data_IF_844371669047
#
_entry.id   IF_844371669047
#
_cell.length_a   1.000
_cell.length_b   1.000
_cell.length_c   1.000
_cell.angle_alpha   90.00
_cell.angle_beta   90.00
_cell.angle_gamma   90.00
#
_symmetry.space_group_name_H-M   'P 1'
#
loop_
_entity.id
_entity.type
_entity.pdbx_description
1 polymer ?
#
# COMPACT_ATOMS: atom_id res chain seq x y z
N UNK A 1 -15.83 -70.72 28.99
CA UNK A 1 -16.56 -70.59 30.10
C UNK A 1 -17.63 -68.90 29.56
N UNK A 2 -18.97 -69.53 28.75
CA UNK A 2 -19.87 -69.87 29.21
C UNK A 2 -20.64 -69.05 30.21
N UNK A 3 -22.04 -68.34 29.71
CA UNK A 3 -22.71 -68.54 28.47
C UNK A 3 -23.30 -67.13 28.47
N UNK A 4 -24.41 -66.49 27.71
CA UNK A 4 -25.17 -67.30 26.52
C UNK A 4 -25.74 -66.35 25.66
N UNK A 5 -25.68 -67.16 24.50
CA UNK A 5 -26.62 -66.92 23.65
C UNK A 5 -28.10 -67.38 23.64
N UNK A 6 -29.20 -67.49 22.70
CA UNK A 6 -29.56 -66.42 21.62
C UNK A 6 -30.61 -67.17 20.84
N UNK A 7 -31.69 -66.51 20.78
CA UNK A 7 -32.90 -66.97 19.44
C UNK A 7 -34.00 -65.60 19.90
N UNK A 8 -34.91 -64.89 18.71
CA UNK A 8 -34.47 -65.22 17.32
C UNK A 8 -35.58 -64.44 16.96
N UNK A 9 -35.63 -64.42 15.41
CA UNK A 9 -36.45 -63.95 14.10
C UNK A 9 -37.94 -64.15 14.33
N UNK A 10 -38.85 -63.28 13.77
CA UNK A 10 -38.78 -62.49 12.85
C UNK A 10 -39.84 -62.54 11.70
N UNK A 11 -40.56 -61.32 11.06
CA UNK A 11 -41.30 -61.25 10.01
C UNK A 11 -42.71 -62.17 9.92
N UNK A 12 -44.11 -61.32 9.52
CA UNK A 12 -44.51 -61.33 8.28
C UNK A 12 -46.57 -61.85 8.60
N UNK A 13 -47.37 -61.02 8.19
CA UNK A 13 -48.37 -61.14 7.13
C UNK A 13 -49.99 -61.40 7.40
N UNK A 14 -51.07 -60.93 7.85
CA UNK A 14 -52.08 -60.51 6.98
C UNK A 14 -53.09 -60.92 7.87
N UNK A 15 -54.24 -59.94 8.37
CA UNK A 15 -54.65 -59.54 6.51
C UNK A 15 -56.08 -58.94 6.92
N UNK A 16 -56.87 -57.67 6.29
CA UNK A 16 -58.13 -57.29 6.10
C UNK A 16 -58.60 -56.14 4.81
N UNK A 17 -59.40 -56.33 4.23
CA UNK A 17 -59.91 -55.38 3.40
C UNK A 17 -61.21 -54.65 4.50
N UNK A 18 -62.23 -53.55 4.24
CA UNK A 18 -61.49 -52.52 2.46
C UNK A 18 -61.34 -51.07 3.07
N UNK A 19 -62.19 -50.16 2.54
CA UNK A 19 -62.50 -50.11 0.87
C UNK A 19 -61.65 -48.45 0.63
N UNK A 20 -62.26 -48.22 -0.54
CA UNK A 20 -62.42 -46.87 -1.72
C UNK A 20 -63.40 -46.23 -1.66
N UNK A 21 -63.41 -44.99 -1.71
CA UNK A 21 -63.42 -44.52 -3.25
C UNK A 21 -63.15 -42.61 -3.20
N UNK A 22 -62.35 -42.02 -4.41
CA UNK A 22 -62.43 -40.44 -4.74
C UNK A 22 -62.04 -39.67 -3.67
N UNK A 23 -60.71 -38.98 -4.29
CA UNK A 23 -60.77 -37.97 -5.44
C UNK A 23 -62.21 -36.75 -5.58
N UNK A 24 -61.59 -35.62 -5.78
CA UNK A 24 -60.51 -34.73 -6.37
C UNK A 24 -60.05 -33.11 -5.77
N UNK A 25 -59.26 -32.66 -5.95
CA UNK A 25 -58.86 -31.20 -6.24
C UNK A 25 -59.97 -30.28 -5.36
N UNK A 26 -59.15 -29.06 -5.31
CA UNK A 26 -58.36 -28.15 -5.48
C UNK A 26 -57.69 -27.62 -5.00
N UNK A 27 -56.42 -26.46 -5.96
CA UNK A 27 -55.27 -26.12 -5.44
C UNK A 27 -55.05 -24.76 -5.02
N UNK A 28 -54.34 -23.80 -4.05
CA UNK A 28 -53.33 -22.78 -4.31
C UNK A 28 -53.73 -21.87 -2.96
N UNK A 29 -53.25 -21.05 -2.80
CA UNK A 29 -53.33 -19.98 -1.30
C UNK A 29 -52.95 -20.36 0.26
N UNK A 30 -51.86 -19.67 0.25
CA UNK A 30 -51.09 -19.15 0.45
C UNK A 30 -50.95 -18.23 1.64
N UNK A 31 -50.32 -18.56 2.51
CA UNK A 31 -50.26 -17.58 4.28
C UNK A 31 -48.64 -17.72 4.82
N UNK A 32 -47.98 -16.68 5.01
CA UNK A 32 -46.60 -16.70 5.41
C UNK A 32 -46.37 -16.80 7.07
N UNK A 33 -45.10 -18.09 7.71
CA UNK A 33 -45.20 -17.84 8.70
C UNK A 33 -43.51 -16.75 8.65
N UNK A 34 -43.11 -15.78 9.04
CA UNK A 34 -42.13 -15.13 9.01
C UNK A 34 -41.28 -15.57 10.29
N UNK A 35 -39.75 -15.30 9.35
CA UNK A 35 -38.87 -15.85 10.11
C UNK A 35 -37.70 -14.61 10.13
N UNK A 36 -37.49 -13.44 11.11
CA UNK A 36 -36.43 -12.65 11.26
C UNK A 36 -35.24 -13.11 11.05
N UNK A 37 -34.47 -12.70 10.02
CA UNK A 37 -33.04 -12.55 9.82
C UNK A 37 -32.41 -12.11 10.60
N UNK A 38 -30.65 -12.60 11.18
CA UNK A 38 -30.23 -11.61 11.36
C UNK A 38 -29.64 -10.53 11.09
N UNK A 39 -30.03 -9.33 10.14
CA UNK A 39 -29.85 -8.22 9.28
C UNK A 39 -29.53 -6.97 10.05
N UNK A 40 -28.84 -7.49 10.69
CA UNK A 40 -28.20 -5.90 12.06
C UNK A 40 -26.36 -6.35 12.73
N UNK A 41 -25.72 -6.84 12.36
CA UNK A 41 -24.33 -6.71 12.64
C UNK A 41 -23.04 -6.33 11.48
N UNK A 42 -23.37 -6.59 10.28
CA UNK A 42 -23.01 -5.67 9.41
C UNK A 42 -22.70 -4.48 9.10
N UNK A 43 -23.59 -3.57 9.55
CA UNK A 43 -23.79 -1.86 8.96
C UNK A 43 -23.41 -1.08 10.41
N UNK A 44 -22.48 -1.95 11.60
CA UNK A 44 -22.06 -0.88 12.28
C UNK A 44 -20.70 -0.66 12.46
N UNK A 45 -20.21 -1.42 11.57
CA UNK A 45 -18.10 -0.90 11.48
C UNK A 45 -18.08 0.02 10.72
N UNK A 46 -18.36 1.05 10.55
CA UNK A 46 -18.16 2.44 9.76
C UNK A 46 -17.52 3.18 10.11
N UNK A 47 -15.93 2.84 11.20
CA UNK A 47 -14.91 4.09 11.07
C UNK A 47 -13.60 3.38 11.27
N UNK A 48 -13.04 3.53 9.95
CA UNK A 48 -11.75 3.16 9.71
C UNK A 48 -11.09 2.19 9.73
N UNK A 49 -11.44 1.25 8.70
CA UNK A 49 -11.09 -0.38 8.20
C UNK A 49 -9.22 -0.24 8.37
N UNK A 50 -8.49 -1.47 8.83
CA UNK A 50 -7.12 -1.62 8.86
C UNK A 50 -6.65 -1.71 7.26
N UNK A 51 -5.63 -1.31 7.35
CA UNK A 51 -4.82 -0.57 5.98
C UNK A 51 -5.39 -2.66 5.25
N UNK A 52 -5.71 -2.33 3.77
CA UNK A 52 -6.03 -4.07 2.76
C UNK A 52 -4.81 -4.37 2.84
N UNK A 53 -4.61 -5.81 2.85
CA UNK A 53 -3.49 -6.68 2.99
C UNK A 53 -2.48 -6.14 1.52
N UNK A 54 -3.21 -5.87 0.73
CA UNK A 54 -2.29 -5.56 -0.69
C UNK A 54 -1.85 -4.36 -0.32
N UNK A 55 -2.32 -3.47 -0.23
CA UNK A 55 -1.74 -2.06 0.63
C UNK A 55 -0.01 -2.42 1.36
N UNK A 56 -0.61 -3.37 2.33
CA UNK A 56 0.30 -3.84 3.26
C UNK A 56 1.53 -3.91 2.63
N UNK A 57 1.46 -5.13 1.35
CA UNK A 57 2.21 -5.66 0.85
C UNK A 57 2.99 -4.60 0.17
N UNK A 58 2.97 -3.97 -0.48
CA UNK A 58 3.17 -2.84 -1.22
C UNK A 58 4.34 -2.01 -0.53
N UNK A 59 3.38 -1.01 0.66
CA UNK A 59 4.60 -0.86 1.48
C UNK A 59 5.33 -1.47 1.97
N UNK A 60 5.59 -3.06 2.48
CA UNK A 60 6.25 -3.39 2.48
C UNK A 60 7.69 -3.60 1.60
N UNK A 61 7.17 -4.01 0.53
CA UNK A 61 8.05 -4.59 -0.47
C UNK A 61 9.00 -3.16 -1.12
N UNK A 62 8.37 -1.86 -0.71
CA UNK A 62 8.74 -0.33 -0.64
C UNK A 62 9.47 -0.29 0.29
N UNK A 63 9.70 -0.62 0.87
CA UNK A 63 9.97 0.04 2.23
C UNK A 63 11.67 -0.87 1.87
N UNK A 64 11.40 -1.97 1.78
CA UNK A 64 12.09 -3.04 1.97
C UNK A 64 13.45 -2.52 1.01
N UNK A 65 12.99 -2.44 -0.49
CA UNK A 65 13.67 -2.12 -1.39
C UNK A 65 14.06 -0.54 -1.24
N UNK A 66 13.76 0.39 -0.40
CA UNK A 66 14.21 1.62 -0.41
C UNK A 66 15.39 1.54 0.81
N UNK A 67 15.47 0.77 1.61
CA UNK A 67 16.98 -0.15 2.77
C UNK A 67 17.65 -0.99 1.76
N UNK A 68 17.53 -1.88 0.83
CA UNK A 68 18.19 -2.43 -0.14
C UNK A 68 19.75 -1.01 -0.84
N UNK A 69 18.60 -0.02 -1.19
CA UNK A 69 19.01 0.88 -1.67
C UNK A 69 20.17 2.12 -1.00
N UNK A 70 19.34 2.39 -0.38
CA UNK A 70 20.34 3.22 0.89
C UNK A 70 21.18 2.08 1.60
N UNK A 71 21.61 0.98 2.18
CA UNK A 71 22.70 -0.25 2.43
C UNK A 71 23.51 -0.49 1.35
N UNK A 72 23.44 -0.36 0.36
CA UNK A 72 23.89 -0.57 -0.68
C UNK A 72 24.60 0.80 -1.50
N UNK A 73 24.29 1.59 -1.44
CA UNK A 73 24.43 2.89 -1.61
C UNK A 73 25.51 3.85 -0.67
N UNK A 74 25.31 3.55 0.54
CA UNK A 74 26.34 3.98 1.73
C UNK A 74 27.15 3.23 1.65
N UNK A 75 27.18 1.46 1.74
CA UNK A 75 28.12 0.88 1.66
C UNK A 75 29.08 1.20 0.39
N UNK A 76 28.90 1.05 -0.91
CA UNK A 76 29.25 2.30 -1.86
C UNK A 76 30.32 3.38 -1.71
N UNK A 77 29.55 4.52 -1.12
CA UNK A 77 30.36 5.78 -1.07
C UNK A 77 31.39 5.69 0.00
N UNK A 78 30.57 4.80 1.40
CA UNK A 78 32.14 4.78 1.81
C UNK A 78 33.02 3.92 1.56
N UNK A 79 33.30 3.48 -0.05
CA UNK A 79 34.49 2.51 -0.68
C UNK A 79 35.09 3.61 -1.59
N UNK A 80 34.27 4.16 -2.25
CA UNK A 80 34.86 5.22 -3.63
C UNK A 80 34.10 6.53 -3.95
N UNK A 81 33.74 7.04 -2.57
CA UNK A 81 33.53 8.90 -2.52
C UNK A 81 32.58 9.23 -3.53
N UNK A 82 31.75 8.14 -4.06
CA UNK A 82 30.93 8.42 -5.49
C UNK A 82 29.86 9.03 -5.22
N UNK A 83 30.23 10.72 -5.24
CA UNK A 83 28.82 11.63 -5.51
C UNK A 83 27.45 11.20 -6.10
N UNK A 84 27.53 10.76 -7.19
CA UNK A 84 26.16 9.38 -7.40
C UNK A 84 25.31 8.94 -6.83
N UNK A 85 25.88 8.28 -5.70
CA UNK A 85 25.26 7.72 -4.78
C UNK A 85 24.64 6.77 -5.27
N UNK A 86 24.95 5.57 -6.08
CA UNK A 86 24.19 4.63 -6.92
C UNK A 86 24.17 3.54 -5.95
N UNK A 87 22.69 3.43 -5.62
CA UNK A 87 22.29 2.04 -4.74
C UNK A 87 21.43 1.15 -5.71
N UNK A 88 20.97 -0.24 -5.53
CA UNK A 88 20.84 -1.30 -6.10
C UNK A 88 19.75 -2.10 -5.58
N UNK A 89 18.86 -2.88 -6.13
CA UNK A 89 17.87 -3.20 -5.45
C UNK A 89 17.35 -5.05 -6.95
N UNK A 90 16.45 -5.30 -6.34
CA UNK A 90 15.66 -6.42 -7.57
C UNK A 90 13.78 -6.34 -7.75
N UNK A 91 13.14 -6.58 -8.24
CA UNK A 91 11.84 -6.79 -7.90
C UNK A 91 11.39 -8.10 -7.34
N UNK A 92 12.50 -8.93 -7.67
CA UNK A 92 13.02 -10.48 -6.72
C UNK A 92 13.04 -9.93 -5.15
N UNK A 93 13.71 -9.27 -5.00
CA UNK A 93 14.57 -8.55 -3.58
C UNK A 93 12.75 -7.84 -2.87
N UNK A 94 12.21 -7.06 -3.99
CA UNK A 94 11.10 -6.62 -3.96
C UNK A 94 9.89 -7.32 -3.60
N UNK A 95 9.95 -8.91 -3.75
CA UNK A 95 8.91 -9.47 -3.57
C UNK A 95 9.17 -10.23 -2.10
N UNK A 96 10.95 -10.51 -1.84
CA UNK A 96 11.41 -11.17 -0.75
C UNK A 96 10.51 -10.38 0.34
N UNK A 97 11.06 -8.38 0.63
CA UNK A 97 10.94 -7.97 1.07
C UNK A 97 9.57 -7.80 1.87
N UNK A 98 8.45 -7.65 0.37
CA UNK A 98 6.40 -8.06 0.88
C UNK A 98 6.23 -8.96 1.59
N UNK A 99 7.15 -10.36 1.33
CA UNK A 99 6.45 -12.06 1.92
C UNK A 99 7.11 -11.65 3.53
N UNK A 100 8.18 -10.95 3.81
CA UNK A 100 9.60 -11.34 4.98
C UNK A 100 8.52 -10.45 5.58
N UNK A 101 8.45 -9.33 5.60
CA UNK A 101 8.35 -8.01 6.48
C UNK A 101 6.18 -8.32 6.41
N UNK A 102 5.83 -9.10 5.90
CA UNK A 102 4.38 -9.29 6.05
C UNK A 102 4.25 -10.65 7.28
N UNK A 103 5.01 -11.53 6.84
CA UNK A 103 5.36 -12.90 8.05
C UNK A 103 5.61 -11.87 9.73
N UNK A 104 7.01 -11.16 9.90
CA UNK A 104 7.61 -10.24 10.47
C UNK A 104 6.56 -9.75 11.35
N UNK A 105 5.12 -8.95 10.63
CA UNK A 105 4.30 -8.34 11.02
C UNK A 105 3.67 -9.23 11.83
N UNK A 106 2.89 -10.15 11.49
CA UNK A 106 2.35 -11.90 12.16
C UNK A 106 3.33 -11.92 13.48
N UNK A 107 4.44 -12.17 13.34
CA UNK A 107 5.09 -12.72 14.71
C UNK A 107 5.03 -10.90 15.54
N UNK A 108 5.50 -10.04 15.15
CA UNK A 108 4.80 -8.63 15.87
C UNK A 108 3.41 -8.64 16.82
N UNK A 109 2.51 -8.90 16.05
CA UNK A 109 1.20 -8.94 16.59
C UNK A 109 1.03 -10.18 17.74
N UNK A 110 1.95 -11.25 17.90
CA UNK A 110 2.27 -12.42 18.81
C UNK A 110 2.78 -11.67 20.40
N UNK A 111 3.13 -10.33 20.03
CA UNK A 111 4.18 -9.34 21.17
C UNK A 111 2.76 -9.99 22.31
N UNK A 112 1.44 -9.60 22.29
CA UNK A 112 0.67 -9.84 23.05
C UNK A 112 0.64 -10.55 24.24
N UNK A 113 1.19 -12.06 23.31
CA UNK A 113 0.89 -13.23 24.13
C UNK A 113 1.96 -13.54 24.94
N UNK A 114 3.19 -12.53 24.42
CA UNK A 114 4.69 -12.92 25.51
C UNK A 114 4.84 -12.14 26.64
N UNK A 115 5.29 -12.67 27.78
CA UNK A 115 4.75 -12.32 28.97
C UNK A 115 5.60 -11.39 29.51
N UNK A 116 6.88 -10.97 28.45
CA UNK A 116 7.91 -9.76 28.58
C UNK A 116 7.77 -9.71 27.03
N UNK A 117 7.59 -8.14 27.21
CA UNK A 117 7.80 -6.89 26.34
C UNK A 117 9.22 -7.19 26.19
N UNK A 118 9.88 -6.89 26.59
CA UNK A 118 11.81 -7.13 26.55
C UNK A 118 12.29 -7.73 25.91
N UNK A 119 12.08 -9.05 26.12
CA UNK A 119 12.17 -10.68 25.80
C UNK A 119 12.12 -10.67 24.23
N UNK A 120 10.48 -10.42 24.14
CA UNK A 120 9.79 -10.37 22.57
C UNK A 120 10.89 -9.04 21.49
N UNK A 121 10.47 -7.73 22.04
CA UNK A 121 11.12 -6.53 20.98
C UNK A 121 12.77 -6.84 21.34
N UNK A 122 13.61 -7.32 21.73
CA UNK A 122 14.92 -7.47 21.74
C UNK A 122 15.62 -8.42 21.68
N UNK A 123 15.16 -9.67 21.73
CA UNK A 123 15.47 -11.49 21.03
C UNK A 123 14.59 -11.96 20.64
N UNK A 124 13.45 -11.89 20.39
CA UNK A 124 12.86 -13.65 19.97
C UNK A 124 12.41 -12.12 18.64
N UNK A 125 12.16 -10.78 18.65
CA UNK A 125 11.94 -10.00 17.07
C UNK A 125 13.03 -10.12 16.44
N UNK A 126 14.29 -9.66 16.92
CA UNK A 126 15.32 -9.53 16.68
C UNK A 126 16.18 -11.05 15.54
N UNK A 127 15.87 -12.37 16.29
CA UNK A 127 15.91 -13.64 15.98
C UNK A 127 15.04 -14.17 14.76
N UNK A 128 13.89 -13.85 14.70
CA UNK A 128 12.96 -13.83 13.71
C UNK A 128 13.31 -12.90 12.40
N UNK A 129 13.63 -11.95 13.08
CA UNK A 129 13.83 -11.03 11.40
C UNK A 129 15.35 -11.39 10.32
N UNK A 130 16.27 -11.75 11.29
CA UNK A 130 17.54 -12.22 11.02
C UNK A 130 18.20 -13.36 10.40
N UNK A 131 17.05 -14.82 11.08
CA UNK A 131 16.99 -15.80 10.48
C UNK A 131 15.96 -15.80 9.35
N UNK A 132 14.73 -15.21 9.29
CA UNK A 132 13.86 -14.93 8.12
C UNK A 132 14.65 -14.62 7.07
N UNK A 133 15.35 -13.18 7.20
CA UNK A 133 16.49 -12.78 6.27
C UNK A 133 17.56 -13.65 5.42
N UNK A 134 17.99 -13.97 6.42
CA UNK A 134 19.02 -14.77 6.02
C UNK A 134 18.15 -16.12 4.73
N UNK A 135 16.94 -16.42 5.33
CA UNK A 135 16.48 -17.51 4.35
C UNK A 135 16.00 -16.70 3.01
N UNK A 136 15.70 -15.49 3.29
CA UNK A 136 15.29 -15.18 2.08
C UNK A 136 16.64 -14.97 1.21
N UNK A 137 17.52 -14.44 1.73
CA UNK A 137 18.75 -14.52 0.77
C UNK A 137 19.52 -15.40 0.31
N UNK A 138 19.69 -16.46 0.85
CA UNK A 138 19.58 -18.08 0.54
C UNK A 138 18.54 -18.80 -0.45
N UNK A 139 17.56 -18.24 -0.22
CA UNK A 139 16.26 -18.63 -1.46
C UNK A 139 16.41 -17.59 -2.66
N UNK A 140 17.21 -16.76 -2.44
CA UNK A 140 17.03 -15.91 -3.79
C UNK A 140 18.60 -16.75 -4.25
N UNK A 141 19.53 -16.56 -3.61
CA UNK A 141 21.05 -17.66 -4.26
C UNK A 141 20.47 -18.57 -5.12
N UNK A 142 19.95 -19.60 -4.29
CA UNK A 142 19.06 -21.07 -4.95
C UNK A 142 18.40 -20.64 -6.13
N UNK A 143 17.69 -19.60 -6.13
CA UNK A 143 17.04 -19.30 -7.93
C UNK A 143 17.79 -18.75 -8.63
N UNK A 144 19.05 -17.83 -8.62
CA UNK A 144 19.44 -17.16 -9.46
C UNK A 144 20.89 -17.48 -9.90
N UNK A 145 21.56 -18.43 -9.50
CA UNK A 145 22.64 -18.99 -9.29
C UNK A 145 22.98 -20.78 -9.97
N UNK A 146 22.98 -20.82 -11.16
CA UNK A 146 22.75 -21.84 -11.67
C UNK A 146 23.94 -23.03 -11.21
N UNK A 147 24.43 -22.65 -10.02
CA UNK A 147 25.95 -23.25 -9.64
C UNK A 147 25.74 -22.96 -7.67
N UNK A 148 26.21 -24.13 -7.22
CA UNK A 148 26.18 -23.78 -5.66
C UNK A 148 27.76 -23.28 -5.15
N UNK A 149 28.01 -21.48 -5.58
CA UNK A 149 29.11 -20.81 -4.91
C UNK A 149 28.84 -20.45 -4.04
N UNK A 150 29.71 -20.83 -2.80
CA UNK A 150 29.86 -20.18 -1.97
C UNK A 150 29.53 -19.42 -1.09
N UNK A 151 27.70 -19.49 -0.89
CA UNK A 151 27.20 -18.76 0.55
C UNK A 151 27.95 -18.01 1.60
N UNK A 152 29.13 -17.33 1.37
CA UNK A 152 29.89 -17.26 2.52
C UNK A 152 28.94 -16.59 3.43
N UNK A 153 29.35 -17.19 4.99
CA UNK A 153 28.41 -16.57 6.24
C UNK A 153 28.49 -15.00 6.31
N UNK A 154 27.18 -14.30 6.35
CA UNK A 154 27.00 -13.23 6.95
C UNK A 154 28.06 -12.70 8.14
N UNK A 155 28.97 -11.43 7.67
CA UNK A 155 30.30 -11.54 8.45
C UNK A 155 29.83 -10.54 9.90
N UNK A 156 30.36 -10.68 10.20
CA UNK A 156 29.99 -10.05 12.03
C UNK A 156 29.12 -8.65 11.97
N UNK A 157 29.74 -7.82 10.89
CA UNK A 157 28.97 -6.19 10.63
C UNK A 157 27.42 -6.84 10.41
N UNK A 158 27.74 -7.59 9.23
CA UNK A 158 26.51 -7.91 8.64
C UNK A 158 25.28 -8.04 9.07
N UNK A 159 25.59 -9.20 10.22
CA UNK A 159 24.68 -9.70 11.31
C UNK A 159 24.35 -8.46 12.14
N UNK A 160 25.15 -7.60 12.66
CA UNK A 160 25.04 -6.16 13.47
C UNK A 160 24.02 -5.56 12.92
N UNK A 161 24.11 -5.43 11.74
CA UNK A 161 23.66 -4.29 11.01
C UNK A 161 22.21 -5.07 10.59
N UNK A 162 21.85 -5.92 10.90
CA UNK A 162 20.48 -6.84 10.19
C UNK A 162 19.87 -6.77 11.70
N UNK A 163 20.75 -6.88 13.14
CA UNK A 163 20.15 -6.90 14.34
C UNK A 163 19.22 -5.17 14.57
N UNK A 164 20.39 -4.55 14.09
CA UNK A 164 19.72 -3.00 13.85
C UNK A 164 18.63 -2.89 13.14
N UNK A 165 18.87 -3.44 12.17
CA UNK A 165 17.22 -3.47 11.33
C UNK A 165 15.91 -3.83 11.94
N UNK A 166 16.25 -5.08 12.55
CA UNK A 166 15.15 -5.55 13.26
C UNK A 166 14.43 -4.86 14.17
N UNK A 167 16.11 -3.40 15.43
CA UNK A 167 15.41 -2.86 16.28
C UNK A 167 14.46 -1.61 15.54
N UNK A 168 14.96 -1.36 14.48
CA UNK A 168 14.08 -0.40 13.58
C UNK A 168 13.12 -0.73 13.31
N UNK A 169 12.66 -1.58 13.02
CA UNK A 169 11.74 -2.45 11.79
C UNK A 169 10.38 -2.45 13.14
N UNK A 170 10.56 -3.25 14.15
CA UNK A 170 9.97 -3.55 15.34
C UNK A 170 9.32 -1.99 16.12
N UNK A 171 10.50 -1.10 16.73
CA UNK A 171 10.42 -0.13 17.30
C UNK A 171 9.72 1.33 17.09
N UNK A 172 10.34 1.53 15.35
CA UNK A 172 9.52 2.47 14.62
C UNK A 172 8.57 2.28 13.26
N UNK A 173 9.11 1.09 12.47
CA UNK A 173 8.46 1.19 11.12
C UNK A 173 7.35 0.34 11.75
N UNK A 174 6.70 -0.71 12.39
CA UNK A 174 5.78 -1.50 12.80
C UNK A 174 4.67 -0.83 13.65
N UNK A 175 5.34 -0.15 14.66
CA UNK A 175 4.72 0.62 15.84
C UNK A 175 4.30 2.00 14.98
N UNK A 176 4.98 2.36 13.63
CA UNK A 176 3.74 3.47 13.15
C UNK A 176 2.65 3.46 12.20
N UNK A 177 3.34 1.96 11.85
CA UNK A 177 2.80 1.70 10.21
C UNK A 177 1.57 1.35 10.67
N UNK A 178 1.69 0.38 11.60
CA UNK A 178 0.49 0.04 11.74
C UNK A 178 -0.77 0.82 12.48
N UNK A 179 -0.66 2.07 13.10
CA UNK A 179 -1.64 3.24 13.32
C UNK A 179 -2.48 3.61 11.66
N UNK A 180 -1.99 3.19 10.64
CA UNK A 180 -2.55 3.78 9.47
C UNK A 180 -3.63 3.13 9.10
N UNK A 181 -5.03 3.77 8.99
CA UNK A 181 -6.44 3.14 8.60
C UNK A 181 -6.70 3.31 7.64
N UNK A 182 -7.35 2.84 6.46
CA UNK A 182 -8.05 3.15 4.51
C UNK A 182 -9.21 3.35 5.47
N UNK A 183 -9.54 4.46 4.61
CA UNK A 183 -11.28 5.39 4.51
C UNK A 183 -11.67 4.53 3.66
N UNK A 184 -12.26 3.42 3.21
CA UNK A 184 -13.30 3.40 1.81
C UNK A 184 -14.83 4.16 2.24
N UNK A 185 -14.50 5.24 1.49
CA UNK A 185 -16.05 6.05 0.86
C UNK A 185 -17.15 4.76 0.27
N UNK A 186 -18.16 4.77 0.93
CA UNK A 186 -19.01 3.75 0.24
C UNK A 186 -19.64 5.13 -0.66
N UNK A 187 -20.21 4.57 -1.76
CA UNK A 187 -20.67 5.81 -2.85
C UNK A 187 -21.64 6.31 -2.44
N UNK A 188 -21.53 7.69 -3.02
CA UNK A 188 -22.44 8.57 -2.55
C UNK A 188 -24.06 7.97 -3.21
N UNK A 189 -24.66 7.58 -2.45
CA UNK A 189 -26.27 7.11 -2.76
C UNK A 189 -26.45 8.69 -4.58
N UNK A 190 -26.66 7.91 -5.79
CA UNK A 190 -27.28 9.15 -6.97
C UNK A 190 -28.43 8.49 -6.39
N UNK A 191 -29.25 10.27 -5.98
CA UNK A 191 -30.89 10.26 -5.89
C UNK A 191 -30.78 9.81 -4.64
N UNK A 192 -31.39 11.01 -3.53
CA UNK A 192 -31.99 11.13 -2.93
C UNK A 192 -33.38 11.60 -3.34
N UNK A 193 -34.25 10.68 -3.38
CA UNK A 193 -35.73 11.10 -4.01
C UNK A 193 -36.48 12.54 -3.91
N UNK A 194 -36.41 13.20 -4.65
CA UNK A 194 -36.97 14.83 -4.62
C UNK A 194 -38.59 14.51 -4.04
N UNK A 195 -38.71 14.46 -2.66
CA UNK A 195 -40.15 15.20 -1.83
C UNK A 195 -40.86 15.89 -2.79
N UNK A 196 -42.60 15.16 -2.95
CA UNK A 196 -42.99 15.89 -3.69
C UNK A 196 -43.90 17.10 -3.06
N UNK A 197 -43.93 18.35 -3.76
CA UNK A 197 -44.05 19.61 -3.18
C UNK A 197 -45.86 19.72 -2.81
N UNK A 198 -45.52 19.52 -1.56
CA UNK A 198 -46.63 20.22 -0.65
C UNK A 198 -47.17 21.05 -0.28
N UNK A 199 -47.96 21.99 -0.48
CA UNK A 199 -48.82 22.94 0.40
C UNK A 199 -47.84 24.20 0.52
N UNK A 200 -47.93 25.57 0.21
CA UNK A 200 -48.16 26.37 0.81
C UNK A 200 -49.05 26.85 1.82
N UNK A 201 -48.81 27.36 2.80
CA UNK A 201 -49.47 27.80 3.48
C UNK A 201 -48.60 29.18 4.32
N UNK A 202 -49.38 30.37 4.60
CA UNK A 202 -48.27 31.87 5.27
C UNK A 202 -48.59 31.87 6.47
N UNK A 203 -47.67 32.39 7.48
CA UNK A 203 -47.97 33.32 8.63
C UNK A 203 -46.92 33.73 8.87
N UNK A 204 -46.78 35.15 9.06
CA UNK A 204 -45.63 36.20 9.05
C UNK A 204 -45.50 36.64 10.78
N UNK A 205 -44.56 37.44 10.80
CA UNK A 205 -44.75 38.01 12.16
C UNK A 205 -43.49 37.66 13.25
N UNK A 206 -42.70 38.69 13.56
CA UNK A 206 -42.06 38.50 15.09
C UNK A 206 -40.82 38.12 15.46
N UNK A 207 -39.77 38.90 15.59
CA UNK A 207 -38.23 38.57 16.35
C UNK A 207 -37.29 38.96 16.53
N UNK A 208 -36.74 40.12 16.13
CA UNK A 208 -35.54 40.85 16.03
C UNK A 208 -34.75 40.47 17.17
N UNK A 209 -34.46 39.59 17.24
CA UNK A 209 -33.55 39.38 18.64
C UNK A 209 -31.96 39.17 18.21
N UNK A 210 -31.44 40.25 18.08
CA UNK A 210 -29.55 40.35 18.40
C UNK A 210 -29.17 38.81 18.89
N UNK A 211 -28.07 38.69 18.54
CA UNK A 211 -27.57 37.93 19.69
C UNK A 211 -25.79 37.77 18.58
N UNK A 212 -25.25 37.32 20.01
CA UNK A 212 -23.14 38.14 19.67
C UNK A 212 -22.69 37.53 18.34
N UNK A 213 -21.79 38.00 17.85
CA UNK A 213 -20.60 38.27 16.98
C UNK A 213 -19.90 37.25 18.11
N UNK A 214 -19.44 35.90 17.79
CA UNK A 214 -19.02 35.19 18.52
C UNK A 214 -17.09 35.49 18.04
N UNK A 215 -16.50 35.00 18.74
CA UNK A 215 -15.04 34.97 18.39
C UNK A 215 -14.96 33.81 17.16
N UNK A 216 -14.09 34.70 16.18
CA UNK A 216 -13.74 33.72 15.35
C UNK A 216 -12.57 32.37 16.27
N UNK A 217 -13.23 31.28 16.73
CA UNK A 217 -12.41 30.12 16.61
C UNK A 217 -12.03 29.60 15.33
N UNK A 218 -10.27 29.99 15.40
CA UNK A 218 -9.54 29.30 14.92
C UNK A 218 -9.14 27.76 14.64
N UNK A 219 -9.98 27.35 14.66
CA UNK A 219 -10.14 25.73 14.90
C UNK A 219 -9.45 25.35 13.45
N UNK A 220 -8.39 24.94 13.52
CA UNK A 220 -7.66 24.36 12.14
C UNK A 220 -8.56 23.14 11.86
N UNK A 221 -8.92 23.46 10.61
CA UNK A 221 -9.68 22.31 9.86
C UNK A 221 -8.83 20.77 10.10
N UNK A 222 -9.25 19.69 10.90
CA UNK A 222 -8.34 18.88 10.81
C UNK A 222 -7.64 18.19 9.93
N UNK A 223 -7.10 18.35 9.44
CA UNK A 223 -5.67 17.85 8.28
C UNK A 223 -5.81 16.36 7.73
N UNK A 224 -6.92 16.68 6.45
CA UNK A 224 -7.74 15.32 6.27
C UNK A 224 -6.40 14.59 5.80
N UNK A 225 -5.62 13.35 5.74
CA UNK A 225 -5.35 12.79 5.49
C UNK A 225 -3.77 12.07 6.26
N UNK A 226 -3.11 11.70 5.68
CA UNK A 226 -1.34 11.28 5.99
C UNK A 226 -0.57 12.74 6.60
N UNK A 227 -0.16 12.92 7.38
CA UNK A 227 1.11 13.52 7.61
C UNK A 227 1.77 14.10 6.81
N UNK A 228 2.42 15.41 6.07
CA UNK A 228 2.91 15.50 4.65
C UNK A 228 4.48 15.19 4.95
N UNK A 229 5.26 15.58 6.00
CA UNK A 229 6.59 14.58 5.98
C UNK A 229 5.81 12.77 5.52
N UNK A 230 5.31 12.32 5.98
CA UNK A 230 5.01 10.71 5.85
C UNK A 230 4.51 10.45 4.29
N UNK A 231 3.85 11.63 3.56
CA UNK A 231 3.66 11.57 2.09
C UNK A 231 4.69 11.94 1.83
N UNK A 232 6.17 12.64 1.83
CA UNK A 232 6.87 13.02 0.69
C UNK A 232 7.70 11.61 1.28
N UNK A 233 8.04 10.93 2.45
CA UNK A 233 8.61 9.46 2.65
C UNK A 233 8.19 8.67 1.70
N UNK A 234 6.87 8.77 1.69
CA UNK A 234 6.02 7.94 0.82
C UNK A 234 6.61 7.99 -0.70
N UNK A 235 6.39 9.36 -1.20
CA UNK A 235 6.67 9.55 -2.62
C UNK A 235 8.06 8.99 -2.96
N UNK A 236 8.86 9.45 -2.00
CA UNK A 236 10.57 9.34 -2.24
C UNK A 236 10.94 7.72 -2.23
N UNK A 237 10.29 6.73 -1.69
CA UNK A 237 10.19 5.44 -1.50
C UNK A 237 9.41 4.84 -2.60
N UNK A 238 8.60 5.77 -3.18
CA UNK A 238 8.10 5.09 -4.46
C UNK A 238 8.82 5.45 -5.79
N UNK A 239 8.97 6.58 -5.74
CA UNK A 239 10.19 7.07 -6.75
C UNK A 239 11.16 5.46 -6.85
N UNK A 240 11.97 5.66 -5.96
CA UNK A 240 13.05 4.59 -5.87
C UNK A 240 12.08 3.48 -6.60
N UNK A 241 10.95 2.52 -6.11
CA UNK A 241 10.52 1.36 -6.63
C UNK A 241 10.42 1.68 -8.13
N UNK A 242 9.73 2.32 -8.62
CA UNK A 242 9.43 2.68 -10.09
C UNK A 242 11.00 2.52 -10.89
N UNK A 243 11.82 3.61 -10.36
CA UNK A 243 13.29 3.80 -11.14
C UNK A 243 14.06 1.81 -10.71
N UNK A 244 14.03 1.38 -9.66
CA UNK A 244 14.07 0.02 -9.86
C UNK A 244 13.69 -0.79 -10.62
N UNK A 245 12.46 -0.45 -10.80
CA UNK A 245 11.81 -1.43 -11.78
C UNK A 245 11.96 -1.12 -13.71
N UNK A 246 12.15 0.33 -13.66
CA UNK A 246 12.49 0.82 -15.13
C UNK A 246 13.21 0.23 -15.34
N UNK A 247 15.07 0.24 -14.95
CA UNK A 247 16.43 0.36 -15.28
C UNK A 247 16.20 -1.39 -15.13
N UNK A 248 15.49 -2.20 -14.34
CA UNK A 248 15.51 -3.90 -14.31
C UNK A 248 15.02 -3.92 -15.80
N UNK A 249 13.76 -3.73 -15.75
CA UNK A 249 13.08 -4.05 -17.21
C UNK A 249 13.62 -3.64 -18.45
N UNK A 250 14.34 -2.11 -18.18
CA UNK A 250 15.43 -1.68 -19.40
C UNK A 250 16.63 -2.33 -19.62
N UNK A 251 17.25 -2.97 -18.64
CA UNK A 251 18.33 -3.99 -18.82
C UNK A 251 18.30 -5.27 -19.46
N UNK A 252 16.96 -5.30 -18.72
CA UNK A 252 16.93 -7.18 -19.48
C UNK A 252 16.23 -7.03 -20.60
N UNK A 253 15.71 -5.90 -21.21
CA UNK A 253 15.25 -5.86 -22.40
C UNK A 253 16.29 -5.32 -23.71
N UNK A 254 17.01 -4.32 -23.00
CA UNK A 254 18.16 -3.52 -23.59
C UNK A 254 19.74 -4.61 -23.98
N UNK A 255 19.66 -5.05 -23.28
CA UNK A 255 21.22 -6.01 -23.00
C UNK A 255 21.25 -7.41 -23.37
N UNK A 256 20.13 -8.01 -23.41
CA UNK A 256 20.22 -9.44 -24.34
C UNK A 256 20.60 -10.70 -23.33
N UNK A 257 20.97 -10.26 -21.82
CA UNK A 257 20.81 -11.22 -21.02
C UNK A 257 21.47 -10.55 -19.06
N UNK A 258 20.85 -11.50 -18.46
CA UNK A 258 21.65 -11.46 -16.70
C UNK A 258 21.23 -10.32 -15.96
N UNK A 259 21.02 -8.88 -16.60
CA UNK A 259 20.92 -8.12 -15.79
C UNK A 259 20.20 -8.27 -14.28
N UNK A 260 20.42 -9.02 -13.12
CA UNK A 260 19.70 -9.46 -12.04
C UNK A 260 19.43 -8.34 -10.98
N UNK A 261 19.45 -6.95 -11.45
CA UNK A 261 19.51 -5.84 -10.51
C UNK A 261 19.01 -4.95 -11.54
N UNK A 262 18.08 -3.54 -10.74
CA UNK A 262 18.06 -2.72 -10.69
C UNK A 262 18.99 -1.36 -10.00
N UNK A 263 18.74 -0.32 -10.44
CA UNK A 263 19.54 0.66 -10.13
C UNK A 263 19.00 1.78 -9.86
N UNK A 264 19.41 3.01 -8.86
CA UNK A 264 19.24 4.34 -8.69
C UNK A 264 20.06 5.07 -8.03
N UNK A 265 19.91 6.45 -8.22
CA UNK A 265 20.49 7.45 -7.01
C UNK A 265 19.87 7.96 -5.57
N UNK A 266 20.51 8.04 -4.28
CA UNK A 266 19.77 8.56 -3.62
C UNK A 266 19.73 9.79 -3.33
N UNK A 267 20.06 10.31 -4.71
CA UNK A 267 19.15 11.86 -4.88
C UNK A 267 18.08 11.61 -5.75
N UNK A 268 17.60 10.44 -6.52
CA UNK A 268 16.40 10.38 -7.17
C UNK A 268 15.41 10.18 -6.10
N UNK A 269 15.64 9.91 -4.80
CA UNK A 269 14.62 9.54 -3.42
C UNK A 269 14.11 11.24 -3.52
N UNK A 270 14.81 12.03 -3.48
CA UNK A 270 14.76 14.04 -2.82
C UNK A 270 14.08 14.35 -4.24
N UNK A 271 14.47 13.62 -5.53
CA UNK A 271 13.98 14.44 -6.63
C UNK A 271 12.63 13.75 -6.87
N UNK A 272 12.65 12.43 -7.17
CA UNK A 272 10.95 11.99 -6.73
C UNK A 272 9.73 12.20 -5.80
N UNK A 273 10.26 12.49 -4.38
CA UNK A 273 9.51 12.34 -3.22
C UNK A 273 9.36 14.11 -3.48
N UNK A 274 9.96 15.54 -3.84
CA UNK A 274 9.77 16.68 -3.84
C UNK A 274 9.26 17.30 -4.99
N UNK A 275 9.33 16.58 -6.38
CA UNK A 275 8.35 16.51 -7.22
C UNK A 275 6.85 15.61 -7.44
N UNK A 276 7.04 14.42 -6.53
CA UNK A 276 5.29 14.14 -6.25
C UNK A 276 4.60 14.85 -5.11
N UNK A 277 5.18 15.32 -4.62
CA UNK A 277 4.69 16.30 -3.27
C UNK A 277 4.35 17.97 -3.77
N UNK A 278 4.71 18.30 -5.04
CA UNK A 278 4.47 19.43 -5.67
C UNK A 278 3.05 19.06 -6.27
N UNK A 279 2.95 17.94 -7.15
CA UNK A 279 2.29 17.19 -8.26
C UNK A 279 0.89 17.32 -6.80
N UNK A 280 1.24 16.56 -6.17
CA UNK A 280 -0.22 15.96 -5.20
C UNK A 280 -1.09 17.28 -4.31
N UNK A 281 0.36 18.34 -4.34
CA UNK A 281 -0.78 20.09 -3.49
C UNK A 281 -1.38 19.92 -4.86
N UNK A 282 -0.71 20.33 -6.53
CA UNK A 282 -1.10 21.10 -6.92
C UNK A 282 -2.54 20.22 -7.77
N UNK A 283 -2.71 19.09 -7.85
CA UNK A 283 -3.58 17.68 -7.93
C UNK A 283 -4.67 18.06 -7.55
N UNK A 284 -4.69 18.43 -5.82
CA UNK A 284 -5.72 18.73 -4.74
C UNK A 284 -6.36 20.14 -5.40
N UNK A 285 -4.85 21.41 -5.50
CA UNK A 285 -5.67 22.88 -6.17
C UNK A 285 -6.36 22.36 -7.09
N UNK A 286 -5.88 21.89 -8.31
CA UNK A 286 -6.57 22.00 -9.44
C UNK A 286 -8.34 20.82 -9.82
N UNK A 287 -7.92 19.94 -8.71
CA UNK A 287 -9.12 18.90 -8.28
C UNK A 287 -10.68 19.49 -8.14
N UNK A 288 -10.13 19.57 -6.23
CA UNK A 288 -10.80 19.89 -5.51
C UNK A 288 -11.34 22.07 -5.89
N UNK A 289 -10.47 22.88 -6.27
CA UNK A 289 -10.62 24.24 -6.02
C UNK A 289 -11.02 24.49 -7.61
N UNK A 290 -11.04 24.11 -8.80
CA UNK A 290 -11.38 24.23 -10.44
C UNK A 290 -12.57 23.35 -10.78
N UNK A 291 -12.36 22.02 -10.43
CA UNK A 291 -12.84 21.09 -10.91
C UNK A 291 -12.54 20.39 -12.12
N UNK A 292 -11.28 20.45 -12.25
CA UNK A 292 -10.37 20.43 -13.51
C UNK A 292 -10.94 18.65 -13.80
N UNK A 293 -10.83 17.68 -15.11
CA UNK A 293 -10.66 16.89 -15.60
C UNK A 293 -9.05 15.86 -15.38
N UNK A 294 -8.74 14.83 -15.18
CA UNK A 294 -7.28 14.20 -15.51
C UNK A 294 -6.51 14.66 -16.67
N UNK A 295 -7.58 14.72 -17.62
CA UNK A 295 -6.74 15.61 -18.86
C UNK A 295 -6.65 16.77 -19.27
N UNK A 296 -7.25 17.52 -18.27
CA UNK A 296 -6.41 18.77 -17.86
C UNK A 296 -5.23 18.99 -17.46
N UNK A 297 -4.84 18.02 -16.09
CA UNK A 297 -3.87 17.97 -15.25
C UNK A 297 -2.75 17.36 -15.95
N UNK A 298 -2.45 16.57 -16.05
CA UNK A 298 -1.71 15.70 -17.06
C UNK A 298 -0.96 16.41 -17.75
N UNK A 299 -1.08 17.35 -18.71
CA UNK A 299 -0.28 17.99 -19.10
C UNK A 299 0.97 18.95 -18.44
N UNK A 300 0.07 19.75 -17.37
CA UNK A 300 0.71 20.30 -16.55
C UNK A 300 1.84 19.26 -15.54
N UNK A 301 1.05 18.51 -15.51
CA UNK A 301 2.38 17.45 -14.65
C UNK A 301 3.42 16.98 -15.36
N UNK A 302 3.24 16.65 -16.71
CA UNK A 302 4.59 16.80 -17.36
C UNK A 302 5.63 17.56 -17.74
N UNK A 303 5.02 18.74 -18.00
CA UNK A 303 5.59 19.76 -17.83
C UNK A 303 6.15 20.52 -16.42
N UNK A 304 5.99 20.00 -15.30
CA UNK A 304 6.44 20.02 -14.00
C UNK A 304 7.31 18.75 -13.77
N UNK A 305 7.33 18.00 -14.20
CA UNK A 305 8.02 16.41 -14.72
C UNK A 305 9.60 16.61 -15.35
N UNK A 306 9.34 17.30 -16.87
CA UNK A 306 10.67 17.92 -16.83
C UNK A 306 11.00 19.18 -16.63
N UNK A 307 10.93 19.95 -15.66
CA UNK A 307 11.33 21.08 -15.33
C UNK A 307 12.32 20.53 -13.99
N UNK A 308 11.40 19.96 -13.44
CA UNK A 308 12.26 19.20 -11.91
C UNK A 308 13.20 17.94 -12.24
N UNK A 309 13.28 17.49 -13.88
CA UNK A 309 14.10 16.41 -14.09
C UNK A 309 15.27 17.44 -14.40
N UNK A 310 15.51 18.47 -15.40
CA UNK A 310 16.12 19.31 -15.74
C UNK A 310 16.86 20.34 -14.87
N UNK A 311 15.83 20.93 -13.55
CA UNK A 311 16.52 21.45 -12.42
C UNK A 311 17.33 20.61 -11.52
N UNK A 312 17.13 19.64 -11.02
CA UNK A 312 17.79 18.66 -10.66
C UNK A 312 19.10 18.10 -11.01
N UNK A 313 18.92 17.79 -12.76
CA UNK A 313 20.25 17.35 -13.51
C UNK A 313 20.85 18.06 -13.64
N UNK A 314 20.78 19.88 -13.84
CA UNK A 314 21.26 20.82 -13.77
C UNK A 314 22.52 20.81 -12.31
N UNK A 315 21.76 21.22 -10.97
CA UNK A 315 22.05 20.95 -9.61
C UNK A 315 23.00 20.22 -9.65
N UNK A 316 22.53 18.69 -9.85
CA UNK A 316 23.35 17.43 -9.74
C UNK A 316 24.51 17.64 -10.67
N UNK A 317 24.68 17.83 -11.84
CA UNK A 317 25.71 17.83 -13.13
C UNK A 317 26.74 19.02 -12.04
N UNK A 318 26.35 19.91 -11.51
CA UNK A 318 27.68 21.21 -10.91
C UNK A 318 28.04 20.51 -9.83
N UNK A 319 27.87 19.80 -9.31
CA UNK A 319 28.56 18.70 -7.98
C UNK A 319 28.98 17.31 -8.60
N UNK A 320 28.69 16.93 -9.91
CA UNK A 320 29.53 15.90 -9.87
C UNK A 320 28.34 14.36 -10.22
N UNK A 321 27.62 14.76 -9.13
CA UNK A 321 26.24 14.26 -8.79
C UNK A 321 25.16 13.32 -9.49
N UNK A 322 25.17 13.73 -11.00
CA UNK A 322 24.12 13.36 -12.23
C UNK A 322 24.33 12.08 -12.35
N UNK A 323 23.69 10.78 -12.26
CA UNK A 323 23.58 9.49 -12.20
C UNK A 323 23.11 9.12 -13.99
N UNK A 324 22.18 10.26 -14.59
CA UNK A 324 21.99 9.98 -16.01
C UNK A 324 22.85 11.05 -16.65
N UNK A 325 22.56 10.54 -18.24
CA UNK A 325 23.18 10.99 -19.34
C UNK A 325 22.24 10.61 -20.80
N UNK A 326 21.12 11.82 -21.35
CA UNK A 326 20.32 10.80 -22.34
C UNK A 326 20.65 11.78 -23.52
N UNK A 327 22.27 12.01 -23.47
CA UNK A 327 22.86 12.13 -25.04
C UNK A 327 22.51 11.94 -26.33
N UNK A 328 22.36 10.23 -25.62
CA UNK A 328 22.64 9.19 -26.58
C UNK A 328 21.00 8.91 -27.41
N UNK A 329 20.02 9.50 -26.98
CA UNK A 329 18.51 9.61 -27.23
C UNK A 329 18.29 10.84 -28.35
N UNK A 330 17.83 10.90 -29.27
CA UNK A 330 17.21 12.02 -29.94
C UNK A 330 16.29 12.68 -29.10
N UNK A 331 16.03 14.41 -29.60
CA UNK A 331 14.86 15.22 -28.90
C UNK A 331 15.44 15.39 -27.17
N UNK A 332 16.75 15.57 -27.23
CA UNK A 332 17.21 15.46 -25.91
C UNK A 332 16.97 16.55 -25.50
N UNK A 333 17.79 17.42 -24.83
CA UNK A 333 17.91 18.40 -23.93
C UNK A 333 19.26 18.73 -23.12
N UNK A 334 20.58 19.31 -23.35
CA UNK A 334 21.40 19.08 -22.43
C UNK A 334 21.93 17.52 -22.47
N UNK A 335 21.55 16.87 -23.06
CA UNK A 335 21.53 15.01 -21.98
C UNK A 335 20.99 14.97 -21.02
N UNK A 336 20.00 16.07 -20.40
CA UNK A 336 19.02 16.16 -18.91
C UNK A 336 17.93 15.86 -18.70
N UNK A 337 17.44 15.87 -20.09
CA UNK A 337 15.93 15.51 -20.34
C UNK A 337 15.93 14.84 -21.94
N UNK A 338 14.86 13.83 -22.22
CA UNK A 338 14.53 13.66 -23.60
C UNK A 338 13.36 13.73 -24.16
N UNK A 339 12.36 13.96 -25.28
CA UNK A 339 11.23 13.88 -25.40
C UNK A 339 10.69 12.66 -25.47
N UNK A 340 11.56 11.54 -26.29
CA UNK A 340 11.77 10.05 -26.28
C UNK A 340 10.89 9.83 -25.20
N UNK A 341 10.95 10.09 -24.03
CA UNK A 341 10.31 9.68 -22.61
C UNK A 341 8.69 10.13 -22.52
N UNK A 342 8.14 11.51 -23.00
CA UNK A 342 7.22 11.65 -23.29
C UNK A 342 6.19 10.96 -22.80
N UNK A 343 6.01 9.50 -23.64
CA UNK A 343 5.19 8.60 -23.38
C UNK A 343 4.94 8.09 -21.90
N UNK A 344 5.87 7.40 -21.17
CA UNK A 344 6.58 7.33 -20.31
C UNK A 344 6.07 8.45 -18.72
N UNK A 345 6.27 9.78 -19.19
CA UNK A 345 5.55 10.60 -18.45
C UNK A 345 4.36 11.08 -18.22
N UNK A 346 4.12 10.84 -19.39
CA UNK A 346 2.29 10.69 -19.47
C UNK A 346 2.00 9.54 -18.61
N UNK A 347 2.15 8.68 -19.39
CA UNK A 347 1.64 7.31 -18.09
C UNK A 347 1.96 7.76 -16.73
N UNK A 348 2.96 7.83 -16.18
CA UNK A 348 3.16 7.99 -14.74
C UNK A 348 2.61 9.40 -14.20
N UNK A 349 2.53 10.71 -14.99
CA UNK A 349 1.52 11.55 -14.16
C UNK A 349 0.36 11.22 -14.34
N UNK A 350 -0.75 10.00 -15.37
CA UNK A 350 -1.81 9.81 -15.00
C UNK A 350 -1.90 8.73 -13.46
N UNK A 351 -0.82 7.50 -13.89
CA UNK A 351 -0.62 7.05 -12.93
C UNK A 351 -0.47 7.82 -11.37
N UNK A 352 0.42 9.00 -11.06
CA UNK A 352 0.05 9.25 -9.81
C UNK A 352 -1.05 10.61 -9.58
N UNK A 353 -1.97 10.37 -10.51
CA UNK A 353 -3.32 11.01 -10.34
C UNK A 353 -4.14 10.18 -9.70
N UNK A 354 -4.09 9.18 -10.03
CA UNK A 354 -4.91 7.68 -9.30
C UNK A 354 -3.97 7.48 -8.07
N UNK A 355 -2.53 7.56 -7.61
CA UNK A 355 -1.95 7.32 -6.45
C UNK A 355 -2.07 8.06 -5.48
N UNK A 356 -2.35 9.65 -5.87
CA UNK A 356 -3.09 11.08 -4.99
C UNK A 356 -4.09 10.54 -4.24
N UNK A 357 -5.12 10.14 -5.08
CA UNK A 357 -6.73 9.33 -4.66
C UNK A 357 -6.58 8.60 -3.92
N UNK A 358 -5.96 7.34 -3.62
CA UNK A 358 -5.61 6.80 -3.18
C UNK A 358 -4.54 6.87 -1.65
N UNK A 359 -3.91 7.94 -2.00
CA UNK A 359 -2.97 8.06 -0.49
C UNK A 359 -4.25 9.29 0.38
N UNK A 360 -4.46 10.11 -0.52
CA UNK A 360 -5.75 10.78 0.73
C UNK A 360 -6.69 9.92 1.10
N UNK A 361 -7.07 8.94 0.71
CA UNK A 361 -7.76 7.80 1.47
C UNK A 361 -7.16 6.95 3.00
N UNK A 362 -5.93 7.28 3.00
CA UNK A 362 -4.88 6.94 4.19
C UNK A 362 -4.58 8.35 5.66
N UNK A 363 -5.39 7.43 6.77
CA UNK A 363 -5.46 8.29 7.65
C UNK A 363 -4.13 7.52 8.65
N UNK A 364 -3.56 8.70 9.83
CA UNK A 364 -2.92 8.71 10.54
C UNK A 364 -3.86 8.24 12.00
N UNK A 365 -3.82 7.37 12.82
CA UNK A 365 -4.06 7.69 13.98
C UNK A 365 -3.25 8.59 14.85
N UNK A 366 -3.74 9.48 15.75
CA UNK A 366 -2.89 10.44 16.28
C UNK A 366 -2.58 9.39 17.75
N UNK A 367 -1.02 10.00 18.85
CA UNK A 367 -1.36 9.35 18.95
C UNK A 367 -2.13 9.97 20.75
N UNK A 368 -3.00 9.09 21.06
CA UNK A 368 -3.60 9.49 22.83
C UNK A 368 -2.66 9.47 23.65
#
# INVERSE_FOLDING_TARGET
>A
MAGSDADGKGLARRGGASRRPAASSVRVGEAAADRPEPLSTAEAAAEGAELPAWMRLYFYGMHGLTLDVLLSSSRRFARSTDLRMLGFSSPYRCLLHLLTHFALEKVYLQQRRCPSAFVFNFLLYPLAHVGLQTLADQALLLSLSDGLGDAAAPGTLDLALQYLLALYQSQVFLKRFLRLRYRRQLPQRLGAPLAPPGTRTAAAVGGRRRRPRGPRSTEGAPSKGLPDLFRFLFYGMHGLLNEIFFTFFFNLLGQGGRAASGHTSLWSFFMYGSCSFVVEKLYFHLYYSRGWSTWKRVPIYVIIVYLWELSWGLGLRKCGACSWDYSHYPLNFMGLITLTYLPGWVFLSVYQDLLSDVLWRVQCIPVV
#
